data_IF_907241978438
#
_entry.id   IF_907241978438
#
_cell.length_a   1.000
_cell.length_b   1.000
_cell.length_c   1.000
_cell.angle_alpha   90.00
_cell.angle_beta   90.00
_cell.angle_gamma   90.00
#
_symmetry.space_group_name_H-M   'P 1'
#
loop_
_entity.id
_entity.type
_entity.pdbx_description
1 polymer ?
#
# COMPACT_ATOMS: atom_id res chain seq x y z
N UNK A 1 15.79 24.13 -10.95
CA UNK A 1 15.65 23.31 -10.01
C UNK A 1 16.01 22.15 -10.13
N UNK A 2 16.96 21.66 -9.46
CA UNK A 2 17.10 20.15 -9.90
C UNK A 2 16.18 19.10 -10.12
N UNK A 3 15.81 17.79 -11.17
CA UNK A 3 14.56 17.11 -11.06
C UNK A 3 14.40 16.30 -9.59
N UNK A 4 15.11 16.20 -8.70
CA UNK A 4 15.19 15.73 -7.66
C UNK A 4 14.71 16.39 -6.33
N UNK A 5 14.52 17.68 -6.63
CA UNK A 5 14.23 18.49 -5.25
C UNK A 5 13.15 18.33 -5.04
N UNK A 6 12.00 17.58 -5.30
CA UNK A 6 10.73 17.09 -5.19
C UNK A 6 10.39 15.75 -4.40
N UNK A 7 11.51 15.14 -4.39
CA UNK A 7 11.69 13.60 -4.24
C UNK A 7 11.08 12.90 -2.66
N UNK A 8 11.85 14.06 -1.82
CA UNK A 8 11.34 13.59 -0.25
C UNK A 8 9.60 13.46 -0.37
N UNK A 9 9.07 14.93 -0.40
CA UNK A 9 7.82 14.77 -0.54
C UNK A 9 7.28 13.95 -1.35
N UNK A 10 7.37 13.78 -2.61
CA UNK A 10 6.74 13.07 -3.01
C UNK A 10 6.96 11.33 -2.89
N UNK A 11 7.76 10.87 -1.83
CA UNK A 11 8.63 9.79 -1.26
C UNK A 11 7.36 9.50 0.09
N UNK A 12 7.38 10.60 0.70
CA UNK A 12 6.09 10.66 1.86
C UNK A 12 4.35 10.18 1.60
N UNK A 13 4.61 11.08 0.23
CA UNK A 13 3.11 10.72 -0.30
C UNK A 13 2.85 9.36 -0.67
N UNK A 14 3.96 8.82 -1.48
CA UNK A 14 3.84 7.34 -1.43
C UNK A 14 3.45 6.40 0.23
N UNK A 15 4.20 6.63 0.66
CA UNK A 15 4.11 6.05 2.06
C UNK A 15 3.09 6.31 2.79
N UNK A 16 2.41 7.78 2.81
CA UNK A 16 1.17 8.09 3.12
C UNK A 16 0.04 7.49 2.46
N UNK A 17 -0.18 7.20 1.24
CA UNK A 17 -1.28 6.22 0.49
C UNK A 17 -1.08 5.16 0.55
N UNK A 18 0.44 4.71 0.38
CA UNK A 18 0.29 3.16 1.07
C UNK A 18 -0.41 2.88 2.57
N UNK A 19 0.35 3.41 3.45
CA UNK A 19 0.06 3.31 4.99
C UNK A 19 -1.97 3.48 4.55
N UNK A 20 -2.58 4.50 4.54
CA UNK A 20 -3.88 4.51 4.38
C UNK A 20 -4.67 3.52 3.45
N UNK A 21 -4.48 2.69 2.66
CA UNK A 21 -4.73 2.04 1.94
C UNK A 21 -4.80 0.35 2.65
N UNK A 22 -3.61 -0.03 2.81
CA UNK A 22 -3.23 -0.49 3.41
C UNK A 22 -4.29 -0.84 5.32
N UNK A 23 -4.08 0.29 5.63
CA UNK A 23 -4.51 0.36 7.06
C UNK A 23 -6.24 -0.13 6.60
N UNK A 24 -7.05 0.47 5.73
CA UNK A 24 -8.14 0.17 5.56
C UNK A 24 -8.41 -1.03 5.21
N UNK A 25 -7.76 -1.83 4.81
CA UNK A 25 -7.89 -3.23 3.71
C UNK A 25 -7.67 -4.21 5.24
N UNK A 26 -6.77 -4.01 6.07
CA UNK A 26 -6.86 -4.69 7.29
C UNK A 26 -7.26 -4.34 8.12
N UNK A 27 -8.17 -3.47 8.73
CA UNK A 27 -9.80 -3.07 9.40
C UNK A 27 -10.52 -3.20 8.76
N UNK A 28 -10.59 -3.28 7.74
CA UNK A 28 -12.30 -3.80 7.13
C UNK A 28 -12.19 -5.35 7.14
N UNK A 29 -11.38 -5.93 6.84
CA UNK A 29 -11.09 -7.35 6.71
C UNK A 29 -10.76 -8.18 8.61
N UNK A 30 -10.47 -7.37 9.47
CA UNK A 30 -10.78 -7.93 10.62
C UNK A 30 -12.07 -7.66 11.42
N UNK A 31 -12.69 -6.43 10.98
CA UNK A 31 -13.85 -6.58 11.47
C UNK A 31 -14.79 -6.98 10.42
N UNK A 32 -14.63 -7.71 8.89
CA UNK A 32 -15.43 -8.70 8.44
C UNK A 32 -15.56 -9.76 9.04
N UNK A 33 -14.16 -10.70 9.33
CA UNK A 33 -13.82 -12.21 10.24
C UNK A 33 -14.61 -11.93 11.53
N UNK A 34 -14.36 -10.26 12.53
CA UNK A 34 -15.12 -10.31 13.77
C UNK A 34 -16.40 -10.85 13.81
N UNK A 35 -16.89 -10.48 12.50
CA UNK A 35 -18.69 -10.26 12.34
C UNK A 35 -18.91 -12.03 11.92
N UNK A 36 -18.10 -12.21 11.01
CA UNK A 36 -18.34 -13.58 10.83
C UNK A 36 -16.77 -14.66 10.37
N UNK A 37 -16.66 -15.15 12.01
CA UNK A 37 -15.33 -15.90 12.10
C UNK A 37 -15.05 -17.33 11.07
N UNK A 38 -16.37 -18.07 11.24
CA UNK A 38 -16.35 -18.90 10.30
C UNK A 38 -15.77 -18.61 8.95
N UNK A 39 -15.82 -17.18 8.24
CA UNK A 39 -15.79 -16.75 6.77
C UNK A 39 -14.15 -16.33 6.82
N UNK A 40 -13.19 -16.57 7.85
CA UNK A 40 -12.19 -15.72 7.73
C UNK A 40 -11.23 -16.15 6.75
N UNK A 41 -11.00 -17.10 6.20
CA UNK A 41 -10.18 -17.58 4.61
C UNK A 41 -10.76 -17.72 3.90
N UNK A 42 -11.92 -16.94 3.54
CA UNK A 42 -12.70 -16.15 2.19
C UNK A 42 -12.78 -14.86 2.52
N UNK A 43 -12.87 -14.18 3.52
CA UNK A 43 -12.39 -12.93 3.93
C UNK A 43 -10.96 -12.64 3.60
N UNK A 44 -9.95 -13.47 4.27
CA UNK A 44 -8.80 -12.88 3.87
C UNK A 44 -8.14 -13.42 1.96
N UNK A 45 -8.71 -13.87 1.09
CA UNK A 45 -8.68 -14.35 0.10
C UNK A 45 -9.16 -13.16 -0.90
N UNK A 46 -10.32 -12.88 -0.13
CA UNK A 46 -10.66 -11.67 -0.95
C UNK A 46 -9.98 -10.61 -0.68
N UNK A 47 -9.61 -10.24 0.13
CA UNK A 47 -8.57 -8.57 0.53
C UNK A 47 -7.33 -9.11 0.08
N UNK A 48 -6.83 -10.27 0.03
CA UNK A 48 -5.02 -10.64 -0.41
C UNK A 48 -4.92 -9.74 -1.98
N UNK A 49 -5.66 -10.16 -3.03
CA UNK A 49 -5.29 -9.96 -4.11
C UNK A 49 -5.26 -8.27 -4.51
N UNK A 50 -6.33 -7.49 -3.94
CA UNK A 50 -6.44 -5.75 -3.72
C UNK A 50 -5.42 -5.23 -2.80
N UNK A 51 -4.84 -6.16 -1.84
CA UNK A 51 -3.74 -5.62 -0.89
C UNK A 51 -2.47 -5.64 -1.95
N UNK A 52 -2.08 -7.04 -1.90
CA UNK A 52 -0.88 -7.12 -2.85
C UNK A 52 -0.71 -6.15 -4.10
N UNK A 53 -1.66 -5.81 -4.71
CA UNK A 53 -1.79 -4.76 -5.99
C UNK A 53 -1.41 -3.56 -5.62
N UNK A 54 -2.12 -3.19 -4.32
CA UNK A 54 -1.83 -1.77 -3.69
C UNK A 54 -0.28 -1.72 -3.23
N UNK A 55 0.02 -2.57 -2.41
CA UNK A 55 1.38 -2.56 -2.35
C UNK A 55 2.41 -3.02 -3.58
N UNK A 56 1.95 -3.40 -4.35
CA UNK A 56 2.96 -3.79 -5.45
C UNK A 56 3.07 -2.16 -6.57
N UNK A 57 2.05 -1.57 -5.97
CA UNK A 57 2.32 -0.32 -6.84
C UNK A 57 2.90 0.98 -6.01
N UNK A 58 2.80 0.89 -4.68
CA UNK A 58 3.78 1.52 -3.93
C UNK A 58 5.30 1.25 -3.83
N UNK A 59 5.40 -0.15 -4.24
CA UNK A 59 6.73 -0.68 -4.57
C UNK A 59 7.10 0.07 -5.55
N UNK A 60 6.58 0.17 -6.62
CA UNK A 60 7.06 0.08 -7.95
C UNK A 60 7.53 1.65 -7.91
N UNK A 61 6.42 2.40 -7.13
CA UNK A 61 6.70 3.88 -6.38
C UNK A 61 8.19 4.09 -6.11
N UNK A 62 8.39 3.77 -5.04
CA UNK A 62 9.74 3.74 -4.37
C UNK A 62 10.85 3.34 -5.06
N UNK A 63 10.94 2.55 -6.04
CA UNK A 63 11.57 2.01 -6.74
C UNK A 63 12.30 3.33 -7.96
N UNK A 64 10.85 3.42 -8.51
CA UNK A 64 11.29 4.95 -9.67
C UNK A 64 11.70 5.69 -8.85
N UNK A 65 11.35 6.79 -7.80
CA UNK A 65 11.97 7.26 -6.49
C UNK A 65 13.02 7.43 -6.11
N UNK A 66 13.84 6.09 -6.09
CA UNK A 66 14.98 5.55 -5.47
C UNK A 66 15.97 5.58 -7.04
N UNK A 67 15.55 5.00 -7.99
CA UNK A 67 15.91 5.02 -9.53
C UNK A 67 16.57 6.68 -9.52
N UNK A 68 15.52 7.68 -9.56
CA UNK A 68 15.69 9.05 -9.76
C UNK A 68 16.68 9.75 -8.90
N UNK A 69 17.53 9.30 -7.56
CA UNK A 69 18.71 9.41 -6.73
C UNK A 69 20.01 8.82 -7.64
N UNK A 70 19.69 7.65 -8.30
CA UNK A 70 21.23 7.24 -8.47
C UNK A 70 21.48 6.96 -9.64
N UNK A 71 20.41 7.56 -10.92
CA UNK A 71 20.16 7.46 -12.35
C UNK A 71 20.39 8.82 -12.99
#
# INVERSE_FOLDING_TARGET
MEPTTFLPIGLGLIVIGAAMGIGKFASAAAESIARQPEAADKITGAVNLPLFLLEGVAILAEVFAFLMLVL
#
